data_IF_045740441354
#
_entry.id   IF_045740441354
#
_cell.length_a   1.000
_cell.length_b   1.000
_cell.length_c   1.000
_cell.angle_alpha   90.00
_cell.angle_beta   90.00
_cell.angle_gamma   90.00
#
_symmetry.space_group_name_H-M   'P 1'
#
loop_
_entity.id
_entity.type
_entity.pdbx_description
1 polymer ?
#
# COMPACT_ATOMS: atom_id res chain seq x y z
N UNK A 1 -0.75 -11.33 -18.54
CA UNK A 1 -0.77 -10.44 -19.96
C UNK A 1 -1.17 -11.50 -20.98
N UNK A 2 -2.02 -10.60 -22.17
CA UNK A 2 -2.75 -10.84 -23.36
C UNK A 2 -1.23 -11.73 -23.98
N UNK A 3 -1.60 -12.83 -24.50
CA UNK A 3 -0.50 -13.70 -25.28
C UNK A 3 -0.77 -13.15 -26.79
N UNK A 4 0.50 -12.66 -26.96
CA UNK A 4 0.83 -12.10 -28.81
C UNK A 4 0.75 -13.11 -29.36
N UNK A 5 -0.28 -14.14 -30.16
CA UNK A 5 -0.46 -14.52 -31.16
C UNK A 5 0.40 -14.31 -32.39
N UNK A 6 1.90 -13.83 -32.85
CA UNK A 6 2.10 -13.76 -33.89
C UNK A 6 2.51 -15.34 -34.54
N UNK A 7 2.12 -15.55 -35.28
CA UNK A 7 2.29 -16.82 -36.47
C UNK A 7 3.94 -16.60 -36.65
N UNK A 8 4.11 -18.14 -36.46
CA UNK A 8 5.79 -18.36 -36.40
C UNK A 8 6.70 -18.34 -34.98
N UNK A 9 6.09 -17.45 -34.32
CA UNK A 9 6.90 -17.56 -33.07
C UNK A 9 6.37 -17.98 -31.86
N UNK A 10 6.97 -18.69 -30.83
CA UNK A 10 6.49 -19.40 -29.50
C UNK A 10 6.64 -17.83 -28.55
N UNK A 11 5.64 -17.76 -27.67
CA UNK A 11 5.84 -16.65 -26.66
C UNK A 11 6.28 -17.61 -25.63
N UNK A 12 8.07 -17.05 -24.72
CA UNK A 12 8.15 -17.74 -23.86
C UNK A 12 8.04 -16.34 -22.83
N UNK A 13 7.66 -16.96 -21.34
CA UNK A 13 7.92 -16.11 -20.46
C UNK A 13 8.48 -16.76 -19.25
N UNK A 14 10.02 -16.10 -19.00
CA UNK A 14 10.83 -16.49 -17.62
C UNK A 14 10.24 -16.55 -16.31
N UNK A 15 9.54 -17.81 -16.01
CA UNK A 15 9.44 -17.98 -14.54
C UNK A 15 10.20 -17.26 -13.69
N UNK A 16 9.74 -16.48 -12.37
CA UNK A 16 10.70 -16.27 -11.09
C UNK A 16 11.29 -17.31 -10.55
N UNK A 17 12.24 -16.82 -10.04
CA UNK A 17 13.02 -18.49 -9.51
C UNK A 17 12.45 -18.95 -7.80
N UNK A 18 11.85 -20.46 -8.08
CA UNK A 18 11.62 -20.67 -6.67
C UNK A 18 12.27 -20.79 -5.80
N UNK A 19 11.92 -21.78 -4.13
CA UNK A 19 13.01 -21.18 -3.40
C UNK A 19 14.27 -22.19 -3.56
N UNK A 20 14.40 -23.24 -4.51
CA UNK A 20 15.18 -24.04 -4.52
C UNK A 20 15.94 -23.79 -5.01
N UNK A 21 15.37 -22.57 -6.64
CA UNK A 21 16.60 -21.61 -6.93
C UNK A 21 17.03 -20.61 -6.58
N UNK A 22 16.51 -19.95 -5.58
CA UNK A 22 17.68 -18.85 -5.18
C UNK A 22 17.99 -19.87 -3.78
N UNK A 23 18.31 -20.58 -3.37
CA UNK A 23 19.02 -21.59 -1.97
C UNK A 23 20.22 -22.06 -2.87
N UNK A 24 19.85 -22.51 -4.12
CA UNK A 24 21.34 -22.90 -5.16
C UNK A 24 21.62 -22.09 -6.08
N UNK A 25 21.50 -20.70 -5.98
CA UNK A 25 21.82 -19.91 -6.65
C UNK A 25 23.00 -19.23 -5.82
N UNK A 26 22.50 -18.46 -4.47
CA UNK A 26 22.97 -18.34 -3.07
C UNK A 26 23.68 -18.81 -3.12
N UNK A 27 24.31 -20.10 -2.95
CA UNK A 27 24.85 -21.21 -2.30
C UNK A 27 26.16 -21.24 -3.54
N UNK A 28 26.06 -20.71 -4.81
CA UNK A 28 27.09 -21.00 -6.14
C UNK A 28 27.45 -19.53 -5.85
N UNK A 29 26.59 -18.24 -5.68
CA UNK A 29 26.77 -17.26 -5.73
C UNK A 29 27.94 -16.97 -4.69
N UNK A 30 27.77 -17.18 -3.32
CA UNK A 30 28.95 -17.14 -2.25
C UNK A 30 30.08 -17.87 -2.21
N UNK A 31 29.97 -19.02 -2.93
CA UNK A 31 31.51 -20.37 -3.56
C UNK A 31 32.13 -19.38 -4.52
N UNK A 32 31.71 -18.79 -5.31
CA UNK A 32 32.46 -17.84 -6.30
C UNK A 32 33.06 -17.03 -5.80
N UNK A 33 32.45 -15.95 -5.07
CA UNK A 33 33.00 -14.56 -4.13
C UNK A 33 34.05 -14.62 -3.59
N UNK A 34 33.92 -15.64 -2.28
CA UNK A 34 35.05 -15.87 -1.31
C UNK A 34 36.48 -16.33 -1.99
N UNK A 35 37.48 -15.65 -1.67
CA UNK A 35 38.58 -16.39 -2.08
C UNK A 35 39.31 -17.78 -1.03
N UNK A 36 38.56 -17.32 -0.14
CA UNK A 36 38.79 -17.99 1.61
C UNK A 36 38.00 -19.46 1.80
N UNK A 37 38.81 -19.94 2.80
CA UNK A 37 38.55 -21.53 3.54
C UNK A 37 36.77 -21.88 2.90
N UNK A 38 36.46 -23.23 2.14
CA UNK A 38 35.62 -23.48 1.81
C UNK A 38 34.14 -23.83 3.16
N UNK A 39 34.43 -23.90 3.71
CA UNK A 39 33.58 -23.92 4.95
C UNK A 39 32.93 -23.10 5.64
N UNK A 40 33.72 -21.79 5.61
CA UNK A 40 33.12 -20.22 5.78
C UNK A 40 32.21 -20.17 5.16
N UNK A 41 32.50 -20.50 3.07
CA UNK A 41 31.00 -19.85 2.35
C UNK A 41 30.06 -20.49 2.37
N UNK A 42 29.88 -21.96 2.71
CA UNK A 42 28.75 -22.65 2.90
C UNK A 42 27.79 -22.17 3.92
N UNK A 43 28.73 -21.81 5.24
CA UNK A 43 27.74 -21.05 6.27
C UNK A 43 27.36 -19.90 6.02
N UNK A 44 28.22 -18.75 5.10
CA UNK A 44 27.44 -17.72 5.00
C UNK A 44 26.30 -17.70 3.82
N UNK A 45 26.36 -18.80 2.81
CA UNK A 45 24.77 -18.89 2.31
C UNK A 45 23.80 -19.37 2.97
N UNK A 46 24.12 -20.13 4.12
CA UNK A 46 23.22 -20.87 5.01
C UNK A 46 22.21 -19.57 5.50
N UNK A 47 23.67 -18.74 5.92
CA UNK A 47 23.01 -17.68 7.13
C UNK A 47 21.80 -16.67 6.49
N UNK A 48 22.63 -16.25 4.73
CA UNK A 48 21.64 -15.59 4.31
C UNK A 48 20.91 -16.15 3.86
N UNK A 49 20.12 -17.72 3.71
CA UNK A 49 19.08 -17.90 3.17
C UNK A 49 18.04 -17.81 4.67
N UNK A 50 18.81 -17.96 6.17
CA UNK A 50 18.14 -18.04 6.44
C UNK A 50 17.88 -16.38 7.78
N UNK A 51 18.64 -15.52 7.32
CA UNK A 51 18.06 -14.51 6.74
C UNK A 51 17.02 -13.66 6.59
N UNK A 52 17.21 -13.88 5.08
CA UNK A 52 16.07 -13.76 4.16
C UNK A 52 14.68 -14.07 4.28
N UNK A 53 14.52 -15.33 4.74
CA UNK A 53 13.20 -16.20 5.27
C UNK A 53 12.89 -15.66 6.58
N UNK A 54 13.18 -14.58 7.32
CA UNK A 54 12.86 -13.41 8.74
C UNK A 54 11.72 -13.06 7.83
N UNK A 55 10.58 -13.08 8.94
CA UNK A 55 9.35 -12.29 9.24
C UNK A 55 9.86 -10.71 8.83
N UNK A 56 10.79 -10.20 9.10
CA UNK A 56 10.95 -8.89 8.79
C UNK A 56 12.02 -8.57 7.32
N UNK A 57 12.20 -9.58 6.77
CA UNK A 57 12.90 -9.84 5.53
C UNK A 57 12.00 -9.82 4.37
N UNK A 58 10.48 -10.06 4.56
CA UNK A 58 9.43 -10.44 3.75
C UNK A 58 9.80 -9.94 2.16
N UNK A 59 9.52 -8.45 2.99
CA UNK A 59 9.88 -7.47 1.60
C UNK A 59 10.84 -7.96 0.39
N UNK A 60 12.24 -7.85 0.68
CA UNK A 60 13.38 -8.58 0.57
C UNK A 60 13.35 -9.97 -0.29
N UNK A 61 12.89 -10.80 0.17
CA UNK A 61 12.64 -12.41 -0.11
C UNK A 61 11.16 -12.19 -1.62
N UNK A 62 10.20 -11.20 -1.18
CA UNK A 62 9.80 -10.96 -2.62
C UNK A 62 10.42 -10.59 -3.83
N UNK A 63 11.48 -9.53 -3.28
CA UNK A 63 12.47 -9.08 -4.63
C UNK A 63 13.40 -10.16 -5.42
N UNK A 64 13.93 -11.26 -4.58
CA UNK A 64 14.99 -12.04 -4.40
C UNK A 64 14.15 -13.68 -5.56
N UNK A 65 13.23 -13.52 -6.05
CA UNK A 65 12.25 -13.70 -7.17
C UNK A 65 13.06 -13.62 -8.67
N UNK A 66 13.45 -12.53 -8.34
CA UNK A 66 14.52 -12.12 -9.89
C UNK A 66 15.46 -12.41 -9.67
N UNK A 67 16.45 -12.66 -10.55
CA UNK A 67 18.38 -12.94 -10.23
C UNK A 67 19.02 -11.51 -10.08
N UNK A 68 17.96 -11.10 -10.29
CA UNK A 68 18.85 -9.25 -10.86
C UNK A 68 19.04 -8.76 -8.83
N UNK A 69 17.98 -8.77 -8.70
CA UNK A 69 17.50 -8.32 -7.17
C UNK A 69 17.91 -9.77 -6.24
N UNK A 70 17.99 -11.17 -6.43
CA UNK A 70 19.15 -11.98 -5.58
C UNK A 70 20.47 -11.81 -5.64
N UNK A 71 20.71 -11.54 -6.79
CA UNK A 71 22.23 -10.79 -6.62
C UNK A 71 22.44 -9.79 -5.69
N UNK A 72 21.97 -8.84 -6.53
CA UNK A 72 21.71 -7.28 -5.16
C UNK A 72 21.49 -7.62 -3.95
N UNK A 73 20.78 -8.37 -3.34
CA UNK A 73 20.70 -8.84 -2.01
C UNK A 73 21.75 -9.80 -1.60
N UNK A 74 22.71 -10.56 -2.07
CA UNK A 74 23.63 -11.10 -1.68
C UNK A 74 24.83 -10.19 -1.73
N UNK A 75 25.23 -9.37 -2.62
CA UNK A 75 26.38 -7.91 -2.11
C UNK A 75 25.82 -7.43 -1.26
N UNK A 76 24.93 -6.79 -1.30
CA UNK A 76 24.31 -6.39 0.57
C UNK A 76 24.71 -7.07 1.67
N UNK A 77 24.35 -8.06 1.70
CA UNK A 77 24.53 -8.70 2.52
C UNK A 77 25.90 -10.09 3.11
N UNK A 78 26.89 -9.88 1.77
CA UNK A 78 28.13 -9.84 1.96
C UNK A 78 28.99 -9.18 2.69
N UNK A 79 28.61 -7.51 2.74
CA UNK A 79 29.20 -6.73 3.20
C UNK A 79 29.08 -6.35 4.66
N UNK A 80 27.82 -6.80 4.52
CA UNK A 80 27.17 -6.56 6.14
C UNK A 80 26.62 -7.26 7.43
N UNK A 81 26.80 -8.77 6.62
CA UNK A 81 26.37 -10.21 7.15
C UNK A 81 24.56 -9.57 7.70
N UNK A 82 24.04 -8.25 7.30
CA UNK A 82 22.87 -8.39 7.65
C UNK A 82 22.06 -7.43 6.59
N UNK A 83 20.48 -7.52 6.55
CA UNK A 83 19.88 -6.83 5.81
C UNK A 83 19.66 -5.43 6.17
N UNK A 84 19.53 -3.93 6.02
CA UNK A 84 18.81 -2.81 5.88
C UNK A 84 17.95 -3.18 6.59
N UNK A 85 17.22 -2.61 8.13
CA UNK A 85 16.05 -2.61 8.30
C UNK A 85 14.95 -1.87 7.43
N UNK A 86 15.02 -0.81 7.08
CA UNK A 86 14.73 0.17 6.14
C UNK A 86 15.06 -0.02 4.32
N UNK A 87 13.64 -0.16 4.14
CA UNK A 87 13.57 -0.81 2.28
C UNK A 87 14.10 0.63 1.37
N UNK A 88 14.20 1.74 1.92
CA UNK A 88 14.95 3.29 1.53
C UNK A 88 16.21 2.73 1.21
N UNK A 89 16.94 1.87 2.32
CA UNK A 89 18.31 2.17 2.61
C UNK A 89 18.67 0.91 1.75
N UNK A 90 18.12 -0.19 1.26
CA UNK A 90 18.48 -1.44 0.98
C UNK A 90 18.81 -1.09 -0.65
N UNK A 91 17.21 -0.25 -0.92
CA UNK A 91 17.28 0.48 -3.23
C UNK A 91 18.63 1.51 -2.67
N UNK A 92 19.00 2.12 -2.15
CA UNK A 92 20.31 2.86 -1.73
C UNK A 92 21.26 2.06 -2.32
N UNK A 93 21.42 1.01 -1.47
CA UNK A 93 22.71 0.27 -1.70
C UNK A 93 22.91 -0.56 -2.98
N UNK A 94 21.65 -1.01 -3.48
CA UNK A 94 21.19 -1.56 -4.44
C UNK A 94 22.00 -0.49 -5.82
N UNK A 95 21.74 0.30 -5.97
CA UNK A 95 21.70 1.80 -6.90
C UNK A 95 23.06 2.33 -6.39
N UNK A 96 23.43 2.32 -5.46
CA UNK A 96 25.07 2.36 -5.68
C UNK A 96 26.23 1.23 -5.66
N UNK A 97 25.75 -0.11 -5.80
CA UNK A 97 26.34 -1.06 -6.70
C UNK A 97 26.68 -0.82 -8.33
N UNK A 98 25.36 -0.80 -8.47
CA UNK A 98 25.05 -0.88 -10.33
C UNK A 98 25.71 0.27 -10.33
N UNK A 99 25.33 1.37 -10.00
CA UNK A 99 26.08 2.77 -10.70
C UNK A 99 27.21 2.91 -10.59
N UNK A 100 28.12 2.33 -9.22
CA UNK A 100 28.95 2.83 -8.26
C UNK A 100 30.80 1.37 -9.40
N UNK A 101 29.90 0.30 -8.39
CA UNK A 101 31.15 -0.98 -8.55
C UNK A 101 30.75 -1.52 -9.68
N UNK A 102 30.08 -1.34 -10.76
CA UNK A 102 29.39 -2.23 -11.76
C UNK A 102 30.33 -1.52 -13.11
N UNK A 103 30.81 -0.22 -13.08
CA UNK A 103 31.43 0.29 -13.50
C UNK A 103 33.11 -0.14 -14.16
N UNK A 104 33.52 -0.61 -12.77
CA UNK A 104 34.92 -1.34 -12.47
C UNK A 104 35.14 -2.92 -13.37
N UNK A 105 34.06 -3.06 -13.44
CA UNK A 105 34.08 -4.94 -13.73
C UNK A 105 33.67 -5.38 -15.32
N UNK A 106 32.98 -4.21 -16.10
CA UNK A 106 32.92 -4.62 -17.84
C UNK A 106 33.85 -3.44 -18.77
N UNK A 107 34.76 -4.01 -19.44
CA UNK A 107 35.43 -3.47 -20.47
C UNK A 107 34.64 -3.26 -21.45
N UNK A 108 33.27 -2.63 -21.43
CA UNK A 108 32.83 -2.10 -22.65
C UNK A 108 33.39 -1.29 -24.04
N UNK A 109 32.82 -0.48 -24.44
CA UNK A 109 33.43 0.71 -25.50
C UNK A 109 32.67 1.91 -24.80
N UNK A 110 33.40 3.08 -24.61
CA UNK A 110 32.48 3.67 -23.50
C UNK A 110 32.48 5.33 -24.08
N UNK A 111 31.21 5.61 -23.86
CA UNK A 111 31.23 7.11 -23.78
C UNK A 111 31.94 8.03 -22.72
N UNK A 112 32.46 8.98 -23.23
CA UNK A 112 33.58 9.46 -22.24
C UNK A 112 33.02 10.36 -21.02
N UNK A 113 31.82 11.22 -21.72
CA UNK A 113 30.87 11.88 -20.73
C UNK A 113 30.16 10.96 -19.41
N UNK A 114 29.39 10.61 -19.49
CA UNK A 114 28.88 9.59 -18.86
C UNK A 114 30.01 8.93 -17.67
N UNK A 115 30.99 8.79 -18.43
CA UNK A 115 32.29 7.97 -17.12
C UNK A 115 32.77 9.26 -16.02
N UNK A 116 32.42 10.61 -16.67
CA UNK A 116 33.01 12.17 -16.27
C UNK A 116 31.72 11.52 -14.84
N UNK A 117 30.54 11.26 -14.68
CA UNK A 117 29.86 11.54 -13.43
C UNK A 117 29.99 10.96 -12.52
N UNK A 118 30.00 11.48 -11.19
CA UNK A 118 30.29 10.99 -10.23
C UNK A 118 29.26 10.43 -9.50
N UNK A 119 29.06 9.12 -8.96
CA UNK A 119 27.36 8.93 -8.03
C UNK A 119 26.49 9.58 -8.00
N UNK A 120 27.10 10.98 -7.14
CA UNK A 120 25.92 11.51 -6.76
C UNK A 120 25.07 12.37 -8.43
N UNK A 121 25.69 12.80 -8.79
CA UNK A 121 25.73 13.22 -10.54
C UNK A 121 24.58 12.02 -11.21
N UNK A 122 25.39 11.24 -11.30
CA UNK A 122 24.38 10.18 -11.49
C UNK A 122 23.12 9.53 -11.22
N UNK A 123 22.87 9.44 -9.85
CA UNK A 123 21.90 9.10 -9.04
C UNK A 123 21.47 10.40 -9.43
N UNK A 124 21.48 12.06 -9.48
CA UNK A 124 20.52 13.11 -9.44
C UNK A 124 19.86 13.14 -10.85
N UNK A 125 20.71 12.99 -11.91
CA UNK A 125 20.21 12.90 -13.16
C UNK A 125 19.38 11.83 -12.95
N UNK A 126 19.62 10.38 -12.88
CA UNK A 126 18.58 9.63 -13.14
C UNK A 126 16.67 9.68 -11.64
N UNK A 127 17.05 10.32 -10.63
CA UNK A 127 15.95 10.71 -9.90
C UNK A 127 15.24 11.90 -10.57
N UNK A 128 15.69 12.60 -11.96
CA UNK A 128 15.07 13.57 -12.23
C UNK A 128 14.57 12.72 -13.50
N UNK A 129 15.00 11.75 -13.69
CA UNK A 129 13.99 11.08 -15.24
C UNK A 129 12.77 10.25 -14.41
N UNK A 130 13.27 9.80 -13.59
CA UNK A 130 12.22 8.83 -12.95
C UNK A 130 10.94 9.78 -12.10
N UNK A 131 11.17 11.06 -12.01
CA UNK A 131 10.21 11.84 -11.21
C UNK A 131 9.29 12.48 -12.08
N UNK A 132 9.79 12.75 -13.46
CA UNK A 132 9.76 13.24 -14.69
C UNK A 132 8.23 11.94 -15.39
N UNK A 133 8.86 11.22 -15.85
CA UNK A 133 8.26 9.94 -16.18
C UNK A 133 7.44 9.33 -15.49
N UNK A 134 7.38 9.48 -13.99
CA UNK A 134 6.40 8.75 -13.05
C UNK A 134 5.59 10.05 -12.86
N UNK A 135 5.57 11.07 -12.58
CA UNK A 135 4.17 12.02 -12.64
C UNK A 135 3.40 11.85 -13.59
N UNK A 136 3.61 11.77 -14.89
CA UNK A 136 2.78 11.64 -16.16
C UNK A 136 2.34 10.51 -16.16
N UNK A 137 2.73 9.31 -15.50
CA UNK A 137 1.91 7.85 -15.56
C UNK A 137 2.20 7.60 -17.23
N UNK A 138 3.88 7.80 -17.16
CA UNK A 138 4.79 7.01 -18.65
C UNK A 138 5.25 6.00 -18.16
N UNK A 139 5.26 5.03 -17.85
CA UNK A 139 5.77 3.83 -17.45
C UNK A 139 6.88 3.09 -18.80
N UNK A 140 6.18 3.85 -19.93
CA UNK A 140 6.97 3.66 -21.35
C UNK A 140 7.03 4.59 -21.90
N UNK A 141 7.92 5.25 -22.64
CA UNK A 141 8.36 6.89 -22.59
C UNK A 141 9.25 6.31 -24.10
N UNK A 142 9.19 7.63 -24.48
CA UNK A 142 9.69 7.58 -25.82
C UNK A 142 10.90 8.02 -25.64
N UNK A 143 12.06 7.41 -26.33
CA UNK A 143 13.60 7.96 -26.54
C UNK A 143 13.74 9.62 -26.47
N UNK A 144 13.26 10.56 -27.36
CA UNK A 144 13.58 11.85 -27.05
C UNK A 144 12.95 12.66 -25.95
N UNK A 145 12.55 11.90 -25.20
CA UNK A 145 11.70 12.36 -24.03
C UNK A 145 12.82 12.09 -22.64
N UNK A 146 13.50 11.28 -22.72
CA UNK A 146 15.07 10.74 -21.63
C UNK A 146 15.55 11.19 -22.32
N UNK A 147 16.28 11.76 -23.22
CA UNK A 147 17.28 12.30 -24.03
C UNK A 147 17.05 13.98 -23.53
N UNK A 148 15.54 14.48 -23.95
CA UNK A 148 15.89 16.03 -23.16
C UNK A 148 15.74 16.31 -21.46
N UNK A 149 15.08 15.02 -21.04
CA UNK A 149 15.86 15.32 -19.48
C UNK A 149 17.37 15.42 -19.19
N UNK A 150 18.35 14.32 -20.42
CA UNK A 150 19.49 14.47 -20.10
C UNK A 150 20.26 15.49 -20.26
N UNK A 151 19.73 16.23 -21.66
CA UNK A 151 20.38 17.32 -22.11
C UNK A 151 20.15 18.39 -20.84
N UNK A 152 18.66 18.72 -20.45
CA UNK A 152 18.98 19.73 -19.46
C UNK A 152 19.57 19.66 -18.23
N UNK A 153 19.84 18.22 -17.98
CA UNK A 153 20.67 18.06 -16.72
C UNK A 153 21.98 18.46 -17.08
N UNK A 154 22.75 17.93 -18.32
CA UNK A 154 24.32 18.15 -18.93
C UNK A 154 23.95 19.90 -18.79
N UNK A 155 23.24 20.57 -19.49
CA UNK A 155 23.35 21.79 -19.80
C UNK A 155 23.82 22.62 -17.74
N UNK A 156 23.37 21.74 -16.56
CA UNK A 156 23.55 22.91 -15.47
C UNK A 156 24.54 22.27 -14.63
N UNK A 157 25.73 21.46 -15.75
CA UNK A 157 26.88 21.09 -15.22
C UNK A 157 27.85 22.05 -15.53
N UNK A 158 28.78 22.34 -14.86
CA UNK A 158 30.49 23.50 -15.37
C UNK A 158 30.99 22.79 -16.33
N UNK A 159 31.03 23.30 -17.29
CA UNK A 159 31.82 23.29 -18.60
C UNK A 159 31.27 22.33 -19.53
N UNK A 160 29.83 22.16 -19.20
CA UNK A 160 28.89 21.32 -20.16
C UNK A 160 28.94 22.28 -21.89
N UNK A 161 29.15 21.58 -22.83
CA UNK A 161 28.58 22.60 -24.05
C UNK A 161 27.15 22.91 -24.07
N UNK A 162 27.54 24.19 -24.89
CA UNK A 162 26.22 24.96 -25.19
C UNK A 162 25.71 24.43 -26.58
N UNK A 163 26.09 23.63 -27.51
CA UNK A 163 25.80 23.39 -28.42
C UNK A 163 25.01 22.45 -29.39
N UNK A 164 23.33 23.22 -29.66
CA UNK A 164 22.60 22.23 -29.48
C UNK A 164 22.70 20.09 -30.29
N UNK A 165 23.51 20.73 -31.40
CA UNK A 165 24.47 19.49 -31.82
C UNK A 165 25.20 18.37 -31.12
N UNK A 166 25.61 19.09 -29.79
CA UNK A 166 27.02 18.11 -29.50
C UNK A 166 25.90 17.60 -28.20
N UNK A 167 25.40 18.41 -27.67
CA UNK A 167 24.40 18.47 -26.59
C UNK A 167 23.51 17.00 -26.44
N UNK A 168 22.77 16.84 -28.06
CA UNK A 168 22.01 15.86 -28.13
C UNK A 168 22.61 14.41 -28.49
N UNK A 169 24.18 15.03 -29.06
CA UNK A 169 25.07 13.36 -28.82
C UNK A 169 25.30 12.91 -27.99
N UNK A 170 25.56 13.72 -27.05
CA UNK A 170 25.94 13.82 -25.60
C UNK A 170 25.04 13.12 -24.62
N UNK A 171 23.62 13.33 -25.21
CA UNK A 171 22.11 12.84 -24.46
C UNK A 171 22.11 11.63 -24.88
N UNK A 172 22.41 11.27 -26.33
CA UNK A 172 21.73 9.77 -27.29
C UNK A 172 23.20 9.03 -26.40
N UNK A 173 24.00 9.60 -26.19
CA UNK A 173 25.51 8.80 -25.44
C UNK A 173 25.17 7.94 -24.10
N UNK A 174 24.73 9.29 -23.43
CA UNK A 174 24.46 9.25 -22.08
C UNK A 174 23.22 7.96 -21.88
N UNK A 175 22.14 7.89 -22.54
CA UNK A 175 21.01 7.22 -22.52
C UNK A 175 21.91 5.68 -22.87
N UNK A 176 22.41 5.67 -23.98
CA UNK A 176 23.07 4.59 -24.26
C UNK A 176 23.92 3.72 -22.96
N UNK A 177 24.65 4.65 -22.74
CA UNK A 177 25.31 3.88 -21.32
C UNK A 177 24.48 3.73 -20.46
N UNK A 178 23.85 4.46 -19.92
CA UNK A 178 22.97 4.20 -19.05
C UNK A 178 22.01 2.50 -18.94
N UNK A 179 21.58 2.26 -20.01
CA UNK A 179 21.04 1.25 -20.79
C UNK A 179 21.95 -0.25 -20.37
N UNK A 180 23.49 0.32 -21.33
CA UNK A 180 24.11 -1.10 -21.51
C UNK A 180 24.98 -1.62 -20.42
N UNK A 181 25.22 -0.44 -19.32
CA UNK A 181 25.87 -0.49 -18.11
C UNK A 181 25.14 -0.97 -16.89
N UNK A 182 24.16 -0.50 -16.94
CA UNK A 182 23.53 -0.68 -15.04
C UNK A 182 22.44 -1.16 -15.89
N UNK A 183 21.47 -0.93 -16.58
CA UNK A 183 20.48 -2.25 -16.72
C UNK A 183 19.36 -1.55 -15.96
N UNK A 184 19.13 -0.17 -15.46
CA UNK A 184 18.06 0.22 -14.73
C UNK A 184 17.41 1.27 -16.41
N UNK A 185 17.33 1.63 -17.36
CA UNK A 185 17.15 1.70 -17.95
C UNK A 185 17.10 0.82 -19.47
N UNK A 186 15.70 0.11 -20.02
CA UNK A 186 15.38 -0.72 -21.26
C UNK A 186 15.10 -0.15 -22.11
N UNK A 187 15.81 0.03 -23.24
CA UNK A 187 14.52 -0.06 -24.97
C UNK A 187 13.97 -1.57 -24.70
N UNK A 188 12.09 -1.30 -24.41
CA UNK A 188 11.32 -2.52 -24.57
C UNK A 188 10.65 -2.47 -26.01
N UNK A 189 11.01 -1.50 -26.85
CA UNK A 189 10.76 -1.18 -28.20
C UNK A 189 11.54 -0.33 -29.14
N UNK A 190 11.48 -0.59 -30.15
CA UNK A 190 12.36 0.17 -30.90
C UNK A 190 12.41 1.92 -30.97
N UNK A 191 12.63 2.86 -29.65
CA UNK A 191 12.58 4.13 -29.54
C UNK A 191 11.19 4.34 -28.24
N UNK A 192 11.35 3.09 -28.03
CA UNK A 192 10.69 3.18 -26.38
C UNK A 192 11.15 2.69 -25.37
N UNK A 193 11.58 3.62 -24.20
CA UNK A 193 12.41 3.06 -23.20
C UNK A 193 11.13 2.84 -21.97
N UNK A 194 11.74 2.05 -20.63
CA UNK A 194 11.27 2.24 -19.08
C UNK A 194 12.28 2.15 -18.61
N UNK A 195 12.04 2.32 -17.55
CA UNK A 195 12.40 1.32 -16.58
C UNK A 195 12.71 -0.06 -15.85
N UNK A 196 13.81 -0.28 -15.91
CA UNK A 196 13.83 -2.14 -15.85
C UNK A 196 12.98 -2.26 -14.68
N UNK A 197 12.79 -2.04 -13.87
CA UNK A 197 12.01 -2.07 -12.08
C UNK A 197 11.48 -0.69 -11.86
N UNK A 198 10.42 -0.94 -11.62
CA UNK A 198 9.47 0.18 -10.83
C UNK A 198 9.95 0.79 -9.58
N UNK A 199 9.97 -0.66 -9.02
CA UNK A 199 10.90 -0.48 -7.40
C UNK A 199 12.21 0.87 -7.64
N UNK A 200 12.91 0.66 -8.41
CA UNK A 200 13.87 2.24 -8.95
C UNK A 200 13.59 3.01 -8.99
N UNK A 201 12.35 3.32 -9.67
CA UNK A 201 11.51 4.23 -10.19
C UNK A 201 11.05 5.01 -9.32
N UNK A 202 10.55 4.35 -8.22
CA UNK A 202 9.92 4.58 -7.63
C UNK A 202 10.63 5.46 -6.38
N UNK A 203 12.23 4.37 -6.16
CA UNK A 203 12.65 5.12 -4.95
C UNK A 203 13.55 6.31 -5.22
N UNK A 204 13.63 6.69 -7.03
CA UNK A 204 14.25 7.36 -7.53
C UNK A 204 13.59 8.85 -7.61
N UNK A 205 12.14 9.06 -7.39
CA UNK A 205 11.49 9.69 -7.47
C UNK A 205 11.00 10.04 -6.10
N UNK A 206 10.90 9.09 -5.33
CA UNK A 206 10.70 9.57 -3.65
C UNK A 206 12.21 10.33 -3.04
N UNK A 207 13.72 10.45 -3.24
CA UNK A 207 14.74 10.13 -3.62
C UNK A 207 14.98 11.94 -4.16
N UNK A 208 14.38 12.30 -5.20
CA UNK A 208 14.35 13.87 -5.88
C UNK A 208 12.89 14.59 -5.25
N UNK A 209 12.04 14.21 -4.60
CA UNK A 209 11.19 14.59 -3.75
C UNK A 209 11.92 15.35 -2.70
N UNK A 210 12.40 14.56 -2.15
CA UNK A 210 13.54 14.86 -0.64
C UNK A 210 14.59 15.35 -0.96
N UNK A 211 14.95 15.79 -1.86
CA UNK A 211 15.90 16.30 -2.02
C UNK A 211 15.89 17.89 -2.70
N UNK A 212 14.65 18.31 -3.21
CA UNK A 212 13.68 19.53 -3.75
C UNK A 212 13.47 19.93 -1.92
N UNK A 213 12.84 19.17 -1.51
CA UNK A 213 12.59 19.57 0.07
C UNK A 213 13.69 20.57 0.65
N UNK A 214 15.08 19.39 0.85
CA UNK A 214 15.80 20.13 1.36
C UNK A 214 16.53 21.24 0.94
N UNK A 215 16.64 21.38 -0.61
CA UNK A 215 17.62 22.15 -1.19
C UNK A 215 16.77 23.33 -0.88
N UNK A 216 15.35 23.69 -1.34
CA UNK A 216 14.78 24.79 -1.39
C UNK A 216 13.61 25.55 0.19
N UNK A 217 13.74 24.58 0.63
CA UNK A 217 12.90 24.99 2.40
C UNK A 217 12.10 25.59 1.64
N UNK A 218 11.11 24.72 0.94
CA UNK A 218 9.89 25.03 0.00
C UNK A 218 8.92 23.86 0.80
N UNK A 219 7.76 23.99 0.95
CA UNK A 219 7.07 23.26 1.49
C UNK A 219 5.88 22.54 0.29
N UNK A 220 6.09 23.34 -0.87
CA UNK A 220 5.65 22.89 -2.31
C UNK A 220 6.03 21.41 -2.71
N UNK A 221 7.35 20.35 -2.84
CA UNK A 221 7.31 19.16 -2.89
C UNK A 221 6.46 18.25 -2.49
N UNK A 222 6.29 18.40 -1.02
CA UNK A 222 5.98 17.36 -0.27
C UNK A 222 4.24 17.65 -0.12
N UNK A 223 3.69 19.26 -0.18
CA UNK A 223 2.35 19.74 -0.77
C UNK A 223 1.68 18.82 -2.09
N UNK A 224 2.76 18.82 -2.94
CA UNK A 224 2.43 18.09 -4.34
C UNK A 224 2.70 16.51 -4.04
N UNK A 225 3.18 16.19 -3.46
CA UNK A 225 3.23 14.93 -2.95
C UNK A 225 1.96 13.89 -2.41
N UNK A 226 1.23 15.11 -1.36
CA UNK A 226 0.45 14.68 -0.36
C UNK A 226 -1.35 14.95 -1.59
N UNK A 227 -1.05 15.88 -2.37
CA UNK A 227 -2.37 15.57 -3.29
C UNK A 227 -2.42 14.61 -4.26
N UNK A 228 -1.00 13.61 -4.17
CA UNK A 228 -1.45 12.17 -4.76
C UNK A 228 -2.13 11.13 -3.80
N UNK A 229 -2.43 11.86 -2.78
CA UNK A 229 -2.59 10.41 -1.02
C UNK A 229 -3.75 9.47 -1.55
N UNK A 230 -4.96 9.53 -2.70
CA UNK A 230 -5.36 8.94 -2.88
C UNK A 230 -5.34 8.15 -4.50
N UNK A 231 -4.27 8.02 -4.61
CA UNK A 231 -3.74 7.28 -6.10
C UNK A 231 -3.25 5.92 -5.60
N UNK A 232 -3.32 4.72 -5.76
CA UNK A 232 -2.24 3.41 -5.46
C UNK A 232 -0.98 3.26 -6.02
N UNK A 233 -0.58 4.23 -6.94
CA UNK A 233 0.68 4.15 -7.61
C UNK A 233 1.66 4.98 -6.46
N UNK A 234 1.62 6.28 -6.20
CA UNK A 234 2.03 6.88 -5.06
C UNK A 234 2.13 6.65 -4.11
N UNK A 235 1.65 5.58 -3.51
CA UNK A 235 1.87 4.89 -1.95
C UNK A 235 3.33 4.50 -2.01
N UNK A 236 4.01 3.52 -2.70
CA UNK A 236 5.25 3.54 -2.26
C UNK A 236 6.16 4.41 -2.16
N UNK A 237 5.76 5.61 -3.02
CA UNK A 237 6.65 6.89 -2.94
C UNK A 237 6.39 7.51 -1.63
N UNK A 238 5.39 7.67 -0.90
CA UNK A 238 5.10 7.83 0.17
C UNK A 238 5.69 7.47 1.13
N UNK A 239 5.77 6.15 1.08
CA UNK A 239 6.77 4.80 2.54
C UNK A 239 7.94 5.25 1.91
N UNK A 240 8.64 5.83 1.18
CA UNK A 240 10.28 5.87 0.52
C UNK A 240 9.83 6.81 1.05
N UNK A 241 9.53 7.85 0.93
CA UNK A 241 9.32 9.78 1.24
C UNK A 241 9.97 9.83 2.94
N UNK A 242 8.91 9.07 3.53
CA UNK A 242 9.06 9.30 4.82
C UNK A 242 10.12 8.45 5.41
N UNK A 243 10.60 7.23 4.95
CA UNK A 243 11.77 6.52 5.16
C UNK A 243 13.44 7.65 5.52
N UNK A 244 13.32 8.68 4.06
CA UNK A 244 14.28 9.30 3.51
C UNK A 244 14.32 10.59 4.04
N UNK A 245 13.35 10.82 4.77
CA UNK A 245 13.18 12.61 5.35
C UNK A 245 14.01 12.38 6.72
N UNK A 246 14.85 13.43 7.21
CA UNK A 246 15.66 13.49 8.23
C UNK A 246 14.70 13.69 9.57
N UNK A 247 13.46 14.13 8.99
CA UNK A 247 12.04 14.50 9.95
C UNK A 247 10.52 14.48 8.94
N UNK A 248 10.14 13.19 9.37
CA UNK A 248 8.81 13.20 8.50
C UNK A 248 7.26 13.55 9.05
N UNK A 249 8.04 14.37 10.14
CA UNK A 249 6.83 15.19 10.86
C UNK A 249 5.30 15.93 10.01
N UNK A 250 6.27 16.88 9.21
CA UNK A 250 5.60 17.61 8.48
C UNK A 250 5.27 17.09 7.00
N UNK A 251 5.55 16.15 6.76
CA UNK A 251 4.60 15.38 5.88
C UNK A 251 3.50 14.39 6.20
N UNK A 252 3.44 13.90 7.59
CA UNK A 252 2.73 12.75 8.24
C UNK A 252 1.52 13.88 8.63
N UNK A 253 1.39 14.79 9.16
CA UNK A 253 1.09 15.96 9.37
C UNK A 253 0.17 16.43 8.26
N UNK A 254 1.03 17.49 7.23
CA UNK A 254 -0.20 17.21 6.00
C UNK A 254 -1.07 16.41 5.09
N UNK A 255 -0.12 14.84 5.28
CA UNK A 255 -1.07 14.01 4.97
C UNK A 255 -2.27 13.72 5.63
N UNK A 256 -2.29 14.25 7.29
CA UNK A 256 -3.51 13.84 8.45
C UNK A 256 -4.51 14.80 7.65
N UNK A 257 -3.97 16.50 7.38
CA UNK A 257 -4.98 17.59 6.82
C UNK A 257 -5.56 16.91 5.49
N UNK A 258 -4.67 16.73 4.64
CA UNK A 258 -5.68 16.30 3.51
C UNK A 258 -6.83 14.91 3.61
N UNK A 259 -6.09 14.14 4.23
CA UNK A 259 -7.06 12.76 4.77
C UNK A 259 -8.40 13.29 5.38
N UNK A 260 -8.41 14.36 6.15
CA UNK A 260 -9.34 15.24 6.80
C UNK A 260 -10.29 15.97 5.99
N UNK A 261 -9.69 16.36 4.83
CA UNK A 261 -10.11 17.13 3.76
C UNK A 261 -11.41 16.31 2.84
N UNK A 262 -10.47 15.30 2.68
CA UNK A 262 -11.45 14.13 1.42
C UNK A 262 -13.07 14.04 1.99
N UNK A 263 -13.13 14.15 3.19
CA UNK A 263 -14.67 13.90 3.74
C UNK A 263 -15.50 14.96 4.44
N UNK A 264 -14.82 16.47 4.49
CA UNK A 264 -14.87 17.51 5.18
C UNK A 264 -15.89 18.13 4.93
N UNK A 265 -16.23 17.86 3.30
CA UNK A 265 -17.66 18.87 2.37
C UNK A 265 -18.77 18.27 2.50
N UNK A 266 -18.61 16.53 3.04
CA UNK A 266 -19.85 15.96 2.72
C UNK A 266 -20.33 15.78 4.03
N UNK A 267 -21.88 16.44 4.61
CA UNK A 267 -22.05 16.63 5.87
C UNK A 267 -22.83 14.86 6.29
N UNK A 268 -23.65 14.17 5.48
CA UNK A 268 -23.61 13.07 5.66
C UNK A 268 -22.84 12.13 5.97
N UNK A 269 -21.47 11.90 5.60
CA UNK A 269 -20.23 11.09 5.69
C UNK A 269 -19.67 11.47 6.91
N UNK A 270 -19.50 13.14 7.59
CA UNK A 270 -19.70 13.99 8.55
C UNK A 270 -20.43 13.55 10.35
N UNK A 271 -21.71 13.22 9.77
CA UNK A 271 -22.40 12.38 10.58
C UNK A 271 -22.54 10.92 11.17
N UNK A 272 -22.00 10.20 9.85
CA UNK A 272 -21.70 8.96 9.99
C UNK A 272 -20.34 8.69 10.80
N UNK A 273 -19.34 9.79 10.63
CA UNK A 273 -17.91 9.69 10.90
C UNK A 273 -18.39 10.30 12.81
N UNK A 274 -18.70 11.07 12.93
CA UNK A 274 -19.27 11.76 14.36
C UNK A 274 -19.74 10.59 15.01
N UNK A 275 -20.83 9.52 14.68
CA UNK A 275 -21.38 8.63 15.14
C UNK A 275 -20.64 7.43 15.26
N UNK A 276 -19.49 6.84 14.50
CA UNK A 276 -18.12 6.11 14.59
C UNK A 276 -17.53 6.56 15.61
N UNK A 277 -17.07 8.02 15.74
CA UNK A 277 -16.35 8.60 16.91
C UNK A 277 -17.08 8.39 18.31
N UNK A 278 -18.42 8.47 18.61
CA UNK A 278 -18.89 8.20 19.57
C UNK A 278 -19.37 6.79 20.45
N UNK A 279 -19.55 6.03 18.79
CA UNK A 279 -19.34 4.74 19.04
C UNK A 279 -17.86 4.05 20.28
N UNK A 280 -17.38 4.50 19.60
CA UNK A 280 -15.52 4.16 19.78
C UNK A 280 -15.05 4.54 21.24
N UNK A 281 -15.73 5.45 21.56
CA UNK A 281 -16.00 5.90 23.02
C UNK A 281 -16.60 4.92 24.35
N UNK A 282 -17.61 4.87 23.96
CA UNK A 282 -18.78 4.12 24.37
C UNK A 282 -18.02 2.61 24.58
N UNK A 283 -17.40 1.68 24.14
CA UNK A 283 -16.90 0.28 23.59
C UNK A 283 -15.13 0.36 24.69
N UNK A 284 -15.35 -0.11 26.34
CA UNK A 284 -13.91 -0.23 26.42
C UNK A 284 -13.83 -1.95 26.51
N UNK A 285 -12.57 -2.15 26.21
CA UNK A 285 -11.02 -1.76 26.86
C UNK A 285 -10.50 -1.37 25.74
N UNK A 286 -10.46 -1.35 24.26
CA UNK A 286 -9.64 -1.73 23.08
C UNK A 286 -9.12 -0.29 22.71
N UNK A 287 -8.06 -0.01 21.99
CA UNK A 287 -7.75 1.23 21.43
C UNK A 287 -8.62 1.87 20.74
N UNK A 288 -9.10 2.67 20.82
CA UNK A 288 -10.69 3.76 20.33
C UNK A 288 -10.61 3.69 18.69
N UNK A 289 -9.02 3.32 17.98
CA UNK A 289 -8.92 3.47 16.40
C UNK A 289 -8.89 2.66 15.67
N UNK A 290 -9.07 1.14 16.86
CA UNK A 290 -9.10 -0.41 16.39
C UNK A 290 -10.82 -0.01 15.92
N UNK A 291 -11.44 0.35 17.02
CA UNK A 291 -13.01 0.42 17.30
C UNK A 291 -13.71 1.19 16.26
N UNK A 292 -12.98 2.58 15.75
CA UNK A 292 -13.23 3.52 14.51
C UNK A 292 -12.86 2.64 13.06
N UNK A 293 -12.00 1.88 13.11
CA UNK A 293 -11.48 1.32 11.95
C UNK A 293 -12.76 -0.14 11.75
N UNK A 294 -13.41 -0.49 12.92
CA UNK A 294 -14.37 -1.66 12.77
C UNK A 294 -15.12 -1.18 12.05
N UNK A 295 -16.04 0.01 12.58
CA UNK A 295 -17.24 0.29 12.32
C UNK A 295 -17.53 0.93 10.74
N UNK A 296 -15.92 1.23 10.60
CA UNK A 296 -15.80 1.80 8.98
C UNK A 296 -15.90 1.03 8.59
N UNK A 297 -15.52 -0.24 8.65
CA UNK A 297 -15.20 -1.56 7.70
C UNK A 297 -16.85 -1.65 8.00
N UNK A 298 -17.41 -2.21 8.61
CA UNK A 298 -18.71 -2.46 9.14
C UNK A 298 -19.59 -1.80 8.07
N UNK A 299 -19.92 -0.14 7.79
CA UNK A 299 -20.58 0.20 7.15
C UNK A 299 -19.86 0.59 5.55
N UNK A 300 -18.72 -0.14 5.27
CA UNK A 300 -18.67 -0.47 4.00
C UNK A 300 -18.44 -1.82 2.86
N UNK A 301 -18.56 -2.80 4.31
CA UNK A 301 -18.46 -4.21 3.56
C UNK A 301 -19.18 -5.02 4.27
N UNK A 302 -20.59 -4.80 4.38
CA UNK A 302 -21.13 -6.14 5.81
C UNK A 302 -20.81 -7.43 5.22
N UNK A 303 -20.44 -7.92 4.19
CA UNK A 303 -20.43 -9.46 4.10
C UNK A 303 -18.96 -9.55 4.69
N UNK A 304 -18.24 -9.22 4.86
CA UNK A 304 -16.64 -9.25 5.17
C UNK A 304 -16.62 -9.87 6.87
N UNK A 305 -17.28 -9.75 7.45
CA UNK A 305 -17.70 -9.95 9.07
C UNK A 305 -17.47 -11.61 9.11
N UNK A 306 -18.01 -12.33 8.98
CA UNK A 306 -17.47 -13.67 8.82
C UNK A 306 -15.91 -14.31 9.10
N UNK A 307 -15.23 -12.63 8.58
CA UNK A 307 -13.81 -13.08 8.61
C UNK A 307 -13.06 -12.61 9.14
N UNK A 308 -13.67 -11.53 9.84
CA UNK A 308 -13.44 -10.66 10.84
C UNK A 308 -13.87 -11.13 12.30
N UNK A 309 -14.57 -12.41 12.69
CA UNK A 309 -15.25 -12.67 14.14
C UNK A 309 -13.92 -13.65 14.55
N UNK A 310 -13.10 -13.64 13.97
CA UNK A 310 -11.64 -14.09 14.59
C UNK A 310 -11.19 -13.27 15.29
N UNK A 311 -11.20 -12.37 14.86
CA UNK A 311 -10.54 -10.97 15.84
C UNK A 311 -11.08 -10.31 16.63
N UNK A 312 -12.64 -10.31 16.81
CA UNK A 312 -13.20 -9.94 17.72
C UNK A 312 -13.33 -10.70 18.96
N UNK A 313 -12.66 -11.58 18.97
CA UNK A 313 -12.75 -13.02 20.27
C UNK A 313 -12.60 -12.25 21.33
N UNK A 314 -11.67 -10.62 21.62
CA UNK A 314 -11.69 -9.66 22.70
C UNK A 314 -12.58 -8.83 23.08
N UNK A 315 -13.43 -8.43 22.18
CA UNK A 315 -14.82 -8.03 22.95
C UNK A 315 -15.97 -8.30 22.48
N UNK A 316 -16.93 -8.68 23.63
CA UNK A 316 -18.23 -9.54 23.29
C UNK A 316 -19.43 -8.30 22.72
N UNK A 317 -19.18 -6.84 23.44
CA UNK A 317 -19.91 -5.74 22.44
C UNK A 317 -19.56 -5.48 21.70
N UNK A 318 -18.51 -5.70 20.80
CA UNK A 318 -18.44 -5.31 19.03
C UNK A 318 -18.38 -6.33 18.38
N UNK A 319 -17.95 -7.79 18.87
CA UNK A 319 -18.75 -9.30 18.38
C UNK A 319 -20.42 -8.84 18.05
N UNK A 320 -20.80 -8.52 19.51
CA UNK A 320 -22.78 -8.72 19.45
C UNK A 320 -23.17 -7.42 17.64
N UNK A 321 -22.67 -6.34 18.09
CA UNK A 321 -22.64 -5.21 16.98
C UNK A 321 -22.46 -6.24 15.69
N UNK A 322 -21.17 -6.56 15.40
CA UNK A 322 -20.72 -7.23 14.07
C UNK A 322 -22.08 -8.56 13.81
N UNK A 323 -22.95 -9.32 14.97
CA UNK A 323 -23.85 -10.50 14.40
C UNK A 323 -25.09 -9.90 14.44
N UNK A 324 -25.22 -8.90 15.11
CA UNK A 324 -26.87 -7.71 14.98
C UNK A 324 -26.53 -7.45 13.62
N UNK A 325 -25.82 -6.48 12.50
CA UNK A 325 -25.78 -6.52 11.29
C UNK A 325 -25.67 -7.12 10.30
N UNK A 326 -24.92 -8.36 10.34
CA UNK A 326 -25.34 -9.37 9.50
C UNK A 326 -26.20 -10.14 10.34
N UNK A 327 -26.80 -10.36 11.17
CA UNK A 327 -28.62 -10.78 11.09
C UNK A 327 -29.53 -9.95 10.24
N UNK A 328 -29.48 -8.51 9.99
CA UNK A 328 -30.39 -7.60 9.31
C UNK A 328 -29.80 -7.96 8.09
N UNK A 329 -28.85 -8.66 7.31
CA UNK A 329 -28.20 -9.09 6.12
C UNK A 329 -28.65 -10.39 5.79
N UNK A 330 -28.70 -10.76 6.43
CA UNK A 330 -29.41 -12.54 6.44
C UNK A 330 -31.03 -12.82 6.11
N UNK A 331 -31.18 -11.45 6.71
CA UNK A 331 -32.42 -11.48 6.98
C UNK A 331 -33.01 -10.42 5.59
N UNK A 332 -32.01 -9.81 4.85
CA UNK A 332 -32.68 -8.90 3.20
C UNK A 332 -32.32 -10.17 2.46
N UNK A 333 -31.89 -11.29 2.75
CA UNK A 333 -31.15 -12.16 1.64
C UNK A 333 -32.43 -12.55 1.06
N UNK A 334 -32.91 -13.19 -0.02
CA UNK A 334 -33.67 -13.37 -1.03
C UNK A 334 -34.68 -14.66 -0.13
N UNK A 335 -36.38 -14.62 -0.35
CA UNK A 335 -37.52 -15.08 0.27
C UNK A 335 -36.55 -16.80 0.12
N UNK A 336 -35.71 -17.84 -0.41
CA UNK A 336 -35.07 -18.91 -0.40
C UNK A 336 -34.46 -19.20 1.16
N UNK A 337 -33.83 -18.23 1.59
CA UNK A 337 -33.17 -18.04 3.10
C UNK A 337 -33.52 -17.96 4.51
N UNK A 338 -35.00 -18.33 4.82
CA UNK A 338 -35.24 -18.14 6.03
C UNK A 338 -34.36 -19.00 6.88
N UNK A 339 -34.14 -20.32 6.69
CA UNK A 339 -32.83 -20.72 7.38
C UNK A 339 -31.63 -20.09 7.86
N UNK A 340 -31.36 -19.54 7.00
CA UNK A 340 -29.99 -18.57 7.17
C UNK A 340 -30.48 -16.97 8.28
N UNK A 341 -31.74 -16.56 8.31
CA UNK A 341 -32.37 -15.90 8.94
C UNK A 341 -32.92 -16.37 10.37
N UNK A 342 -32.98 -17.59 10.57
CA UNK A 342 -33.44 -18.05 11.82
C UNK A 342 -32.21 -18.57 12.52
N UNK A 343 -31.14 -18.99 12.16
CA UNK A 343 -30.24 -19.34 12.65
C UNK A 343 -29.06 -17.84 12.95
N UNK A 344 -29.21 -16.98 12.22
CA UNK A 344 -28.21 -15.94 12.30
C UNK A 344 -28.92 -15.22 13.85
N UNK A 345 -30.44 -15.21 13.72
CA UNK A 345 -31.49 -14.76 14.49
C UNK A 345 -31.07 -15.64 16.31
N UNK A 346 -30.98 -16.69 16.17
CA UNK A 346 -30.89 -18.07 16.98
C UNK A 346 -29.17 -17.98 17.69
N UNK A 347 -28.58 -17.31 16.64
CA UNK A 347 -26.57 -17.26 17.57
C UNK A 347 -26.67 -15.90 17.68
N UNK A 348 -27.52 -14.48 17.20
CA UNK A 348 -27.77 -13.62 17.96
C UNK A 348 -27.80 -13.31 19.77
N UNK A 349 -29.27 -14.41 19.53
CA UNK A 349 -30.14 -14.20 21.06
C UNK A 349 -29.10 -15.17 22.04
N UNK A 350 -28.27 -15.76 21.23
CA UNK A 350 -27.19 -16.48 22.70
C UNK A 350 -26.21 -15.94 23.03
N UNK A 351 -25.51 -14.73 22.04
CA UNK A 351 -24.79 -14.45 22.77
C UNK A 351 -25.41 -12.77 23.14
N UNK A 352 -26.38 -12.36 22.98
CA UNK A 352 -27.16 -10.58 23.74
C UNK A 352 -27.29 -10.89 25.01
N UNK A 353 -26.50 -10.15 25.90
CA UNK A 353 -26.64 -10.08 26.99
C UNK A 353 -27.41 -9.11 27.44
N UNK A 354 -27.80 -8.17 27.12
CA UNK A 354 -28.70 -7.17 27.18
C UNK A 354 -30.59 -7.81 27.52
N UNK A 355 -30.83 -7.70 28.37
CA UNK A 355 -32.26 -8.59 28.92
C UNK A 355 -33.41 -7.69 28.21
N UNK A 356 -33.28 -6.15 27.47
CA UNK A 356 -34.08 -5.68 26.81
C UNK A 356 -34.01 -6.30 25.19
N UNK A 357 -32.64 -6.09 24.62
CA UNK A 357 -32.61 -6.46 23.62
C UNK A 357 -32.65 -8.02 22.95
N UNK A 358 -32.68 -9.19 24.13
CA UNK A 358 -32.93 -10.68 24.01
C UNK A 358 -34.29 -10.74 24.10
N UNK A 359 -35.20 -9.85 25.14
CA UNK A 359 -36.40 -9.91 25.13
C UNK A 359 -37.16 -9.78 23.84
N UNK A 360 -36.52 -8.35 22.92
CA UNK A 360 -37.22 -8.10 21.41
C UNK A 360 -36.80 -8.73 20.37
N UNK A 361 -35.50 -9.25 20.53
CA UNK A 361 -35.37 -10.76 19.50
C UNK A 361 -35.73 -11.66 19.29
N UNK A 362 -36.57 -12.15 20.87
CA UNK A 362 -37.22 -13.43 20.76
C UNK A 362 -38.16 -13.20 20.76
N UNK A 363 -38.86 -11.87 20.36
CA UNK A 363 -40.49 -11.86 20.18
C UNK A 363 -40.16 -11.75 18.61
N UNK A 364 -39.52 -10.89 17.95
CA UNK A 364 -38.76 -11.37 16.79
C UNK A 364 -38.96 -12.94 15.99
N UNK A 365 -38.19 -13.66 16.56
CA UNK A 365 -38.32 -15.12 16.66
C UNK A 365 -39.34 -15.65 16.38
N UNK A 366 -40.41 -15.11 17.87
CA UNK A 366 -41.58 -16.31 17.52
C UNK A 366 -42.49 -15.80 16.40
N UNK A 367 -42.35 -14.79 16.05
CA UNK A 367 -42.83 -14.43 14.57
C UNK A 367 -42.35 -14.80 13.52
N UNK A 368 -41.38 -15.27 13.28
CA UNK A 368 -41.09 -16.39 12.31
C UNK A 368 -42.04 -17.48 12.06
N UNK A 369 -42.19 -17.61 10.23
CA UNK A 369 -42.94 -18.56 10.16
C UNK A 369 -41.88 -19.51 10.02
N UNK A 370 -42.33 -20.88 10.78
CA UNK A 370 -41.64 -22.18 10.83
C UNK A 370 -41.60 -22.44 9.63
N UNK A 371 -39.85 -22.93 8.84
CA UNK A 371 -39.22 -23.64 7.57
C UNK A 371 -39.94 -24.10 7.23
N UNK A 372 -40.53 -25.57 7.63
CA UNK A 372 -41.05 -26.73 7.92
C UNK A 372 -42.79 -26.10 6.47
N UNK A 373 -43.67 -24.84 6.98
CA UNK A 373 -44.59 -24.88 6.57
C UNK A 373 -44.48 -24.81 5.02
N UNK A 374 -45.54 -24.82 4.59
CA UNK A 374 -46.18 -24.81 3.09
C UNK A 374 -45.08 -23.31 2.64
N UNK A 375 -44.60 -23.19 1.47
CA UNK A 375 -43.84 -22.28 0.55
C UNK A 375 -45.31 -21.30 0.29
N UNK A 376 -46.63 -21.48 0.33
CA UNK A 376 -47.57 -20.33 -0.17
C UNK A 376 -47.65 -19.75 1.51
N UNK A 377 -47.67 -19.80 2.43
CA UNK A 377 -47.89 -19.63 3.81
C UNK A 377 -46.54 -18.36 4.37
N UNK A 378 -45.35 -19.30 3.85
CA UNK A 378 -44.38 -18.45 3.86
C UNK A 378 -44.20 -17.29 2.81
N UNK A 379 -44.68 -17.15 1.90
CA UNK A 379 -44.88 -16.30 0.44
C UNK A 379 -46.14 -15.14 0.94
N UNK A 380 -46.84 -15.89 1.97
CA UNK A 380 -48.03 -14.45 2.30
C UNK A 380 -47.49 -13.83 2.92
N UNK A 381 -47.00 -14.32 4.77
CA UNK A 381 -46.09 -13.74 5.06
C UNK A 381 -44.86 -12.68 4.94
N UNK A 382 -43.88 -13.49 3.88
CA UNK A 382 -43.18 -12.34 3.33
C UNK A 382 -43.93 -10.73 2.82
N UNK A 383 -44.49 -10.84 1.75
CA UNK A 383 -45.53 -10.03 1.21
C UNK A 383 -46.19 -8.80 2.29
N UNK A 384 -46.76 -9.62 3.58
CA UNK A 384 -47.37 -8.84 4.37
C UNK A 384 -47.02 -8.81 5.75
N UNK A 385 -46.14 -9.27 5.85
CA UNK A 385 -45.78 -9.40 7.72
C UNK A 385 -44.37 -8.83 7.47
N UNK A 386 -42.83 -9.23 6.44
CA UNK A 386 -41.69 -9.08 6.63
C UNK A 386 -41.28 -7.62 6.87
N UNK A 387 -42.44 -6.12 5.76
CA UNK A 387 -41.52 -5.20 5.95
C UNK A 387 -41.51 -4.69 6.83
N UNK A 388 -42.56 -4.54 8.13
CA UNK A 388 -43.30 -4.36 9.59
C UNK A 388 -42.13 -4.93 10.96
N UNK A 389 -41.74 -6.60 10.37
CA UNK A 389 -41.31 -7.30 11.18
C UNK A 389 -39.66 -6.70 11.04
N UNK A 390 -39.03 -6.28 9.86
CA UNK A 390 -37.69 -5.82 9.56
C UNK A 390 -37.78 -4.80 10.30
N UNK A 391 -38.60 -3.49 9.75
CA UNK A 391 -38.45 -2.10 11.13
C UNK A 391 -38.91 -2.61 12.40
N UNK A 392 -39.20 -3.39 12.82
CA UNK A 392 -38.94 -3.81 14.18
C UNK A 392 -37.71 -4.46 14.53
N UNK A 393 -37.29 -4.48 14.05
CA UNK A 393 -35.60 -5.61 13.86
C UNK A 393 -35.20 -4.67 13.76
N UNK A 394 -34.72 -3.27 12.89
CA UNK A 394 -33.84 -2.29 13.02
C UNK A 394 -33.53 -1.51 14.32
N UNK A 395 -35.60 -1.38 14.72
CA UNK A 395 -35.41 0.03 16.06
C UNK A 395 -35.23 -0.92 17.05
N UNK A 396 -35.30 -2.05 17.20
CA UNK A 396 -35.36 -2.87 18.32
C UNK A 396 -33.42 -2.93 18.70
N UNK A 397 -32.75 -3.37 17.65
CA UNK A 397 -30.67 -3.07 17.45
C UNK A 397 -30.62 -1.12 17.82
N UNK A 398 -31.22 -0.56 17.09
CA UNK A 398 -31.02 1.19 17.19
C UNK A 398 -31.07 0.99 18.42
N UNK A 399 -32.29 0.90 19.25
CA UNK A 399 -32.87 1.57 20.59
C UNK A 399 -31.72 0.80 21.52
N UNK A 400 -31.58 -0.84 21.53
CA UNK A 400 -30.67 -1.06 22.52
C UNK A 400 -29.20 -1.07 22.01
N UNK A 401 -28.71 -0.81 20.82
CA UNK A 401 -27.07 -1.11 20.73
C UNK A 401 -26.98 0.15 19.92
N UNK A 402 -27.88 1.32 19.94
CA UNK A 402 -27.49 2.73 18.70
C UNK A 402 -26.44 2.05 17.75
N UNK A 403 -27.30 1.15 17.31
CA UNK A 403 -26.30 0.64 15.65
C UNK A 403 -27.37 1.46 14.55
N UNK A 404 -27.22 2.54 13.84
CA UNK A 404 -27.77 2.95 12.65
C UNK A 404 -27.67 2.09 11.55
N UNK A 405 -28.67 0.80 10.97
CA UNK A 405 -28.59 -0.15 10.20
C UNK A 405 -29.14 0.39 8.71
N UNK A 406 -29.04 2.52 8.84
CA UNK A 406 -29.49 3.41 7.83
C UNK A 406 -28.87 4.04 6.99
N UNK A 407 -27.27 3.77 7.32
CA UNK A 407 -26.74 4.55 6.56
C UNK A 407 -26.40 3.99 4.99
N UNK A 408 -27.04 4.42 4.31
CA UNK A 408 -26.90 4.20 2.91
C UNK A 408 -26.21 5.69 2.22
N UNK A 409 -25.25 5.02 1.81
CA UNK A 409 -24.18 5.55 0.85
C UNK A 409 -24.76 5.81 -0.68
N UNK A 410 -24.55 7.43 -1.57
CA UNK A 410 -24.50 6.85 -2.87
C UNK A 410 -23.37 6.51 -3.22
N UNK A 411 -23.46 5.97 -4.39
CA UNK A 411 -21.99 5.45 -4.68
C UNK A 411 -20.88 6.16 -5.07
N UNK A 412 -21.33 7.42 -4.89
CA UNK A 412 -19.87 8.57 -4.90
C UNK A 412 -18.95 8.53 -3.60
N UNK A 413 -19.81 8.54 -2.54
CA UNK A 413 -20.17 8.35 -0.74
C UNK A 413 -18.96 7.13 -0.70
N UNK A 414 -19.57 5.89 -0.88
CA UNK A 414 -19.12 4.80 -0.95
C UNK A 414 -17.42 4.92 -1.26
N UNK A 415 -16.93 5.34 -2.72
CA UNK A 415 -15.88 5.96 -3.25
C UNK A 415 -15.06 6.33 -1.84
N UNK A 416 -15.72 7.59 -2.20
CA UNK A 416 -14.94 8.72 -0.69
C UNK A 416 -14.63 7.77 0.19
N UNK A 417 -15.30 7.17 0.93
CA UNK A 417 -14.85 6.37 2.02
C UNK A 417 -13.99 5.54 1.73
N UNK A 418 -13.84 4.92 0.31
CA UNK A 418 -12.83 4.08 0.36
C UNK A 418 -12.12 4.77 0.15
N UNK A 419 -11.54 5.54 -0.18
CA UNK A 419 -10.58 6.66 -0.70
C UNK A 419 -9.77 7.35 0.78
N UNK A 420 -10.75 7.66 1.43
CA UNK A 420 -10.64 8.33 2.95
C UNK A 420 -10.18 7.12 3.89
N UNK A 421 -10.40 5.85 3.73
CA UNK A 421 -9.53 4.94 4.23
C UNK A 421 -8.40 4.42 3.72
N UNK A 422 -8.30 4.13 2.71
CA UNK A 422 -7.20 3.78 1.81
C UNK A 422 -6.04 5.17 2.65
N UNK A 423 -6.08 6.29 2.46
CA UNK A 423 -5.81 6.88 2.92
C UNK A 423 -5.50 7.42 4.32
N UNK A 424 -6.12 7.03 5.05
CA UNK A 424 -6.14 6.57 6.37
C UNK A 424 -4.99 5.11 6.84
N UNK A 425 -4.94 4.07 6.33
CA UNK A 425 -4.32 3.02 6.12
C UNK A 425 -2.37 3.55 5.50
N UNK A 426 -2.68 4.28 4.59
CA UNK A 426 -1.36 4.82 4.26
C UNK A 426 -0.63 5.58 4.91
N UNK A 427 -1.28 6.41 5.69
CA UNK A 427 -0.99 7.32 6.69
C UNK A 427 -0.32 6.36 7.74
N UNK A 428 -0.93 5.61 8.17
CA UNK A 428 -0.57 4.39 9.49
C UNK A 428 0.21 3.53 8.89
N UNK A 429 1.05 3.08 7.67
CA UNK A 429 2.02 2.51 7.15
C UNK A 429 3.27 3.17 7.08
N UNK A 430 3.10 4.82 7.08
CA UNK A 430 4.30 5.80 6.90
C UNK A 430 4.89 5.92 8.32
N UNK A 431 3.49 6.26 9.26
CA UNK A 431 4.16 6.20 11.18
C UNK A 431 4.48 4.98 11.38
N UNK A 432 4.24 3.50 10.82
CA UNK A 432 4.86 2.34 11.08
C UNK A 432 6.56 2.01 10.55
N UNK A 433 6.95 3.18 9.39
CA UNK A 433 7.39 2.94 8.76
C UNK A 433 9.24 2.37 9.13
N UNK A 434 9.51 3.06 10.85
CA UNK A 434 10.45 2.92 11.36
C UNK A 434 11.32 4.59 10.32
N UNK A 435 10.39 5.51 10.32
CA UNK A 435 11.02 6.92 10.10
C UNK A 435 10.83 7.53 11.52
N UNK A 436 12.05 8.58 10.75
CA UNK A 436 12.38 9.58 12.05
C UNK A 436 11.03 10.56 12.35
N UNK A 437 10.41 10.38 13.58
CA UNK A 437 9.35 11.41 13.94
C UNK A 437 9.23 11.58 14.94
N UNK A 438 9.21 12.79 15.54
CA UNK A 438 8.94 13.28 16.55
C UNK A 438 7.62 12.36 17.59
N UNK A 439 8.32 11.72 19.26
CA UNK A 439 6.87 10.66 19.42
C UNK A 439 5.92 11.45 20.15
N UNK A 440 5.63 13.03 19.75
CA UNK A 440 4.48 13.30 20.32
C UNK A 440 3.25 13.16 19.16
N UNK A 441 4.21 13.35 17.54
CA UNK A 441 3.02 13.25 16.49
C UNK A 441 2.48 12.29 16.27
N UNK A 442 2.82 11.22 16.48
CA UNK A 442 2.00 9.56 16.15
C UNK A 442 1.07 9.48 17.35
N UNK A 443 1.17 9.88 18.46
CA UNK A 443 0.03 9.99 19.36
C UNK A 443 -0.95 10.93 19.32
N UNK A 444 -0.41 12.26 18.43
CA UNK A 444 -1.61 12.91 17.91
C UNK A 444 -2.22 12.87 16.79
N UNK A 445 -1.53 12.18 16.01
CA UNK A 445 -2.32 11.44 14.98
C UNK A 445 -3.28 10.27 14.96
N UNK A 446 -2.84 9.27 16.11
CA UNK A 446 -3.20 8.42 15.97
C UNK A 446 -5.13 8.50 17.33
N UNK A 447 -4.63 9.53 18.07
CA UNK A 447 -6.01 10.10 19.07
C UNK A 447 -6.61 10.89 17.61
N UNK A 448 -6.16 11.24 16.76
CA UNK A 448 -7.22 12.10 15.45
C UNK A 448 -7.43 11.34 14.52
N UNK A 449 -6.85 9.76 14.71
CA UNK A 449 -6.87 8.81 13.34
C UNK A 449 -8.57 8.52 13.50
N UNK A 450 -9.65 8.58 12.32
CA UNK A 450 -10.75 8.14 11.81
C UNK A 450 -11.72 9.11 12.20
N UNK A 451 -11.80 10.17 13.58
CA UNK A 451 -12.82 11.34 14.01
C UNK A 451 -12.56 12.52 13.15
N UNK A 452 -13.76 13.26 13.52
CA UNK A 452 -13.81 14.74 12.95
C UNK A 452 -12.89 16.15 13.71
N UNK A 453 -12.71 17.45 12.50
CA UNK A 453 -12.27 18.74 12.77
C UNK A 453 -12.95 18.87 14.17
N UNK A 454 -13.34 18.68 15.03
CA UNK A 454 -13.44 19.60 16.56
C UNK A 454 -11.93 19.43 17.18
N UNK A 455 -10.73 18.86 17.12
CA UNK A 455 -9.55 19.20 17.75
C UNK A 455 -8.44 19.90 17.01
N UNK A 456 -9.46 21.01 15.19
CA UNK A 456 -8.85 21.73 15.37
C UNK A 456 -9.27 23.18 15.23
N UNK A 457 -9.67 23.23 15.97
CA UNK A 457 -10.01 24.85 17.25
C UNK A 457 -9.84 25.13 18.07
N UNK A 458 -8.66 24.35 18.34
CA UNK A 458 -8.05 24.59 19.85
C UNK A 458 -6.44 24.72 19.85
#
# INVERSE_FOLDING_TARGET
AKAFNLRRFTDVEIAPFSQDQIVAFAQKWFTALTKTNIKNKQEHAIEFIKKLDLPENLQFQRLAVTPLFLHLACCVFHHQNKFPIQKAVFYKQCLDLLLGKWDETKAIERDQVYKGFLLPQKLKLLSQVASATFEQGNYFFEQRIVEQYISDYICDLPNASTEPEELQLDSEGVLQAIELQHGLLAERVRGIFSFSYLTFQEYLTARKIVASYNLQTLEQPLEHLVSHITEPRWREIFLLTVAMLRSADFLVLLMKQEVDALVAEDPYLQKFLTWVNHKSLTAPPQPTTAIRAFYLALARTPHLISHFALVCILDQDIFLDAALDNLVMECKSNFADVHACDEALSYTLAIAQDAGLHQALQQLKDLLPDPEQSREKFQTWWQTSYPAWMEQLKSAIAKHRNIEHHWHFSPQQQQLLQHYYDANQLLLDCLNSKCEITDVVPQEIEAGLLPIKELSKR
#
